data_IF_311698674832
#
_entry.id   IF_311698674832
#
_cell.length_a   1.000
_cell.length_b   1.000
_cell.length_c   1.000
_cell.angle_alpha   90.00
_cell.angle_beta   90.00
_cell.angle_gamma   90.00
#
_symmetry.space_group_name_H-M   'P 1'
#
loop_
_entity.id
_entity.type
_entity.pdbx_description
1 polymer ?
#
# COMPACT_ATOMS: atom_id res chain seq x y z
N UNK A 1 -8.76 -12.72 -8.22
CA UNK A 1 -7.39 -11.88 -7.37
C UNK A 1 -7.66 -10.67 -7.14
N UNK A 2 -8.08 -9.76 -6.22
CA UNK A 2 -7.98 -8.68 -5.60
C UNK A 2 -6.43 -7.85 -5.47
N UNK A 3 -6.52 -6.71 -5.47
CA UNK A 3 -5.53 -6.08 -6.10
C UNK A 3 -5.42 -4.93 -4.82
N UNK A 4 -4.41 -5.04 -3.72
CA UNK A 4 -4.54 -4.65 -2.81
C UNK A 4 -3.55 -3.09 -2.49
N UNK A 5 -3.70 -1.95 -2.62
CA UNK A 5 -2.14 -0.69 -2.42
C UNK A 5 -1.95 -0.97 -0.86
N UNK A 6 -0.79 -1.42 -0.33
CA UNK A 6 -0.12 -1.15 0.86
C UNK A 6 0.40 0.23 0.93
N UNK A 7 0.37 1.60 1.60
CA UNK A 7 0.70 2.88 1.72
C UNK A 7 1.47 2.77 3.08
N UNK A 8 2.70 2.69 3.27
CA UNK A 8 3.89 2.36 4.12
C UNK A 8 4.26 1.40 4.06
N UNK A 9 5.54 0.79 4.09
CA UNK A 9 6.30 -0.66 4.06
C UNK A 9 7.12 -0.83 5.01
N UNK A 10 7.08 -0.02 6.16
CA UNK A 10 8.03 -0.67 7.52
C UNK A 10 7.40 -1.80 7.99
N UNK A 11 7.12 -1.83 9.29
CA UNK A 11 7.69 -3.23 10.52
C UNK A 11 6.32 -3.40 10.41
N UNK A 12 5.06 -2.31 10.37
CA UNK A 12 3.66 -2.63 10.95
C UNK A 12 3.06 -2.33 9.61
N UNK A 13 3.30 -1.98 8.34
CA UNK A 13 2.70 -2.24 6.95
C UNK A 13 3.15 -3.58 6.06
N UNK A 14 4.57 -4.27 6.84
CA UNK A 14 4.89 -5.81 6.05
C UNK A 14 3.96 -6.80 7.17
N UNK A 15 3.95 -6.51 8.51
CA UNK A 15 3.08 -7.34 9.02
C UNK A 15 1.93 -7.53 8.19
N UNK A 16 0.85 -6.43 7.93
CA UNK A 16 -0.22 -6.29 7.73
C UNK A 16 -0.18 -6.61 6.32
N UNK A 17 0.85 -6.81 5.51
CA UNK A 17 0.58 -7.57 4.33
C UNK A 17 1.03 -9.46 4.66
N UNK A 18 1.75 -9.80 5.34
CA UNK A 18 2.00 -10.65 5.61
C UNK A 18 0.56 -11.79 5.79
N UNK A 19 0.41 -10.90 6.91
CA UNK A 19 -1.27 -11.43 7.21
C UNK A 19 -2.55 -11.66 6.70
N UNK A 20 -2.64 -10.53 5.02
CA UNK A 20 -3.33 -10.67 4.19
C UNK A 20 -2.76 -12.08 3.63
N UNK A 21 -2.04 -11.93 3.11
CA UNK A 21 -1.00 -13.15 2.28
C UNK A 21 -1.43 -14.61 3.00
N UNK A 22 -1.59 -14.97 4.22
CA UNK A 22 -2.05 -16.26 4.86
C UNK A 22 -3.23 -16.58 4.59
N UNK A 23 -4.61 -15.49 4.55
CA UNK A 23 -5.28 -15.73 4.24
C UNK A 23 -6.47 -15.80 3.09
N UNK A 24 -5.31 -15.22 1.94
CA UNK A 24 -6.21 -14.18 0.91
C UNK A 24 -5.18 -14.97 -0.21
N UNK A 25 -5.50 -15.13 -1.44
CA UNK A 25 -4.80 -14.73 -2.73
C UNK A 25 -4.68 -13.08 -3.20
N UNK A 26 -4.06 -12.51 -2.86
CA UNK A 26 -3.89 -11.01 -3.46
C UNK A 26 -2.35 -10.95 -3.95
N UNK A 27 -2.86 -9.50 -4.66
CA UNK A 27 -1.62 -8.85 -5.36
C UNK A 27 -1.60 -7.90 -4.60
N UNK A 28 -0.74 -7.55 -3.93
CA UNK A 28 -0.14 -6.35 -2.92
C UNK A 28 1.02 -5.38 -3.81
N UNK A 29 0.71 -4.02 -3.77
CA UNK A 29 1.05 -3.24 -4.85
C UNK A 29 1.41 -1.91 -3.12
N UNK A 30 3.02 -2.22 -2.84
CA UNK A 30 3.68 -0.95 -2.23
C UNK A 30 3.88 -0.15 -2.29
N UNK A 31 3.82 1.23 -1.69
CA UNK A 31 3.74 2.47 -1.88
C UNK A 31 4.26 3.17 -0.49
N UNK A 32 5.82 3.29 -0.78
CA UNK A 32 6.44 3.84 0.23
C UNK A 32 7.38 5.63 0.42
N UNK A 33 7.78 6.21 0.23
CA UNK A 33 8.24 7.40 0.11
C UNK A 33 9.80 7.16 0.38
N UNK A 34 10.47 5.83 1.32
CA UNK A 34 11.76 5.66 1.31
C UNK A 34 11.86 4.43 0.29
N UNK A 35 12.47 4.57 -0.64
CA UNK A 35 12.74 3.63 -1.65
C UNK A 35 13.15 2.17 -1.09
N UNK A 36 14.29 2.34 -0.29
CA UNK A 36 15.19 1.36 0.76
C UNK A 36 14.30 0.23 1.02
N UNK A 37 12.31 1.27 1.89
CA UNK A 37 11.62 0.01 2.56
C UNK A 37 11.03 -0.77 1.24
N UNK A 38 10.75 -0.28 0.17
CA UNK A 38 10.31 -0.77 -1.45
C UNK A 38 11.17 -2.09 -1.59
N UNK A 39 12.59 -1.70 -1.69
CA UNK A 39 12.91 -2.50 -2.31
C UNK A 39 13.67 -3.54 -1.43
N UNK A 40 13.28 -3.02 -0.01
CA UNK A 40 13.35 -4.77 0.62
C UNK A 40 12.24 -5.36 1.27
N UNK A 41 10.86 -4.51 0.90
CA UNK A 41 9.45 -5.90 0.74
C UNK A 41 9.79 -6.43 -0.15
N UNK A 42 9.80 -5.75 -1.70
CA UNK A 42 10.03 -6.43 -2.83
C UNK A 42 10.86 -7.88 -2.63
N UNK A 43 12.63 -7.86 -2.37
CA UNK A 43 13.13 -8.37 -2.12
C UNK A 43 12.59 -10.07 -1.34
N UNK A 44 11.93 -9.39 0.17
CA UNK A 44 11.48 -10.68 0.89
C UNK A 44 9.95 -11.12 0.50
N UNK A 45 9.47 -10.38 -0.97
CA UNK A 45 8.27 -11.50 -1.12
C UNK A 45 6.94 -10.47 -0.46
N UNK A 46 7.26 -9.64 0.53
CA UNK A 46 6.09 -9.04 0.95
C UNK A 46 5.21 -8.86 0.28
N UNK A 47 5.52 -7.86 -0.89
CA UNK A 47 4.92 -6.68 -1.81
C UNK A 47 5.05 -7.56 -3.65
N UNK A 48 4.27 -7.53 -4.18
CA UNK A 48 4.34 -8.44 -5.64
C UNK A 48 4.95 -6.65 -6.48
N UNK A 49 4.72 -5.73 -6.18
CA UNK A 49 5.33 -4.67 -6.96
C UNK A 49 5.70 -3.43 -5.96
N UNK A 50 6.48 -2.60 -6.36
CA UNK A 50 6.15 -1.20 -5.39
C UNK A 50 6.09 -0.22 -6.41
N UNK A 51 5.58 0.70 -6.55
CA UNK A 51 5.38 2.19 -7.07
C UNK A 51 5.95 3.41 -6.85
N UNK A 52 6.27 4.24 -6.73
CA UNK A 52 5.91 5.89 -6.45
C UNK A 52 5.14 6.52 -6.83
N UNK A 53 3.54 5.89 -7.47
CA UNK A 53 3.03 6.78 -8.20
C UNK A 53 2.00 6.19 -7.55
N UNK A 54 1.57 7.31 -6.49
CA UNK A 54 0.43 6.62 -5.89
C UNK A 54 -0.98 7.02 -6.19
N UNK A 55 -1.22 7.48 -7.43
CA UNK A 55 -2.34 7.84 -8.10
C UNK A 55 -2.98 6.82 -8.84
N UNK A 56 -1.01 6.12 -10.12
CA UNK A 56 -2.03 5.17 -10.76
C UNK A 56 -2.30 3.85 -9.56
N UNK A 57 -1.96 3.71 -8.84
CA UNK A 57 -1.56 2.26 -7.83
C UNK A 57 -3.04 2.73 -7.03
N UNK A 58 -3.16 3.88 -6.85
CA UNK A 58 -4.64 3.67 -6.02
C UNK A 58 -5.80 3.68 -7.08
N UNK A 59 -5.94 3.75 -8.27
CA UNK A 59 -6.81 3.38 -9.51
C UNK A 59 -7.09 2.31 -9.42
N UNK A 60 -6.23 1.43 -9.91
CA UNK A 60 -6.03 0.16 -9.76
C UNK A 60 -6.27 -0.99 -8.78
N UNK A 61 -6.16 -0.58 -7.64
CA UNK A 61 -6.34 -1.30 -6.36
C UNK A 61 -7.89 -1.33 -6.17
N UNK A 62 -8.23 -2.50 -5.12
CA UNK A 62 -9.32 -2.60 -4.80
C UNK A 62 -9.81 -2.14 -3.46
N UNK A 63 -8.64 -2.18 -2.46
CA UNK A 63 -8.80 -1.50 -0.95
C UNK A 63 -7.15 -1.23 -1.07
N UNK A 64 -7.33 -0.20 -0.17
CA UNK A 64 -6.52 0.90 0.14
C UNK A 64 -5.94 0.88 1.30
N UNK A 65 -4.41 0.39 2.11
CA UNK A 65 -4.26 0.30 3.14
C UNK A 65 -3.02 0.91 4.09
N UNK A 66 -3.65 2.02 4.74
CA UNK A 66 -2.57 3.03 5.15
C UNK A 66 -2.16 2.52 6.54
N UNK A 67 -0.43 2.57 6.24
CA UNK A 67 0.15 1.69 7.66
C UNK A 67 1.65 2.77 7.63
N UNK A 68 1.11 4.20 7.13
CA UNK A 68 2.25 5.45 7.41
C UNK A 68 2.01 5.90 9.13
N UNK A 69 3.17 6.78 9.41
CA UNK A 69 2.47 7.37 10.57
C UNK A 69 1.68 8.44 10.73
N UNK A 70 0.98 8.67 11.74
CA UNK A 70 0.30 9.42 11.69
C UNK A 70 0.30 11.52 11.00
N UNK A 71 0.89 11.23 10.95
CA UNK A 71 1.71 13.00 10.43
C UNK A 71 1.87 12.58 9.06
N UNK A 72 2.01 11.36 8.06
CA UNK A 72 1.85 11.57 6.85
C UNK A 72 0.52 10.65 6.40
N UNK A 73 -0.16 9.99 7.42
CA UNK A 73 -1.64 10.18 6.96
C UNK A 73 -2.93 11.06 6.30
N UNK A 74 -2.50 12.51 7.11
CA UNK A 74 -3.30 13.62 6.92
C UNK A 74 -3.17 13.86 5.53
N UNK A 75 -1.87 13.59 4.54
CA UNK A 75 -1.22 14.11 3.35
C UNK A 75 -1.36 13.44 2.56
N UNK A 76 -1.51 11.72 2.59
CA UNK A 76 -2.18 11.05 1.79
C UNK A 76 -3.54 11.20 1.80
N UNK A 77 -4.38 10.83 2.89
CA UNK A 77 -5.61 11.32 2.64
C UNK A 77 -5.90 12.65 1.72
N UNK A 78 -5.43 13.82 2.31
CA UNK A 78 -5.68 14.59 0.94
C UNK A 78 -5.29 14.50 -0.33
N UNK A 79 -4.34 13.77 -0.24
CA UNK A 79 -3.80 13.63 -1.96
C UNK A 79 -4.72 12.40 -2.43
N UNK A 80 -5.37 11.48 -1.50
CA UNK A 80 -6.11 11.16 -2.19
C UNK A 80 -7.55 11.38 -2.23
N UNK A 81 -8.05 12.54 -1.63
CA UNK A 81 -9.24 12.92 -1.79
C UNK A 81 -9.09 13.55 -3.18
N UNK A 82 -8.34 13.96 -3.94
CA UNK A 82 -8.44 14.60 -5.30
C UNK A 82 -8.90 13.53 -5.77
N UNK A 83 -8.99 12.33 -5.72
CA UNK A 83 -9.04 11.66 -6.48
C UNK A 83 -10.53 10.89 -6.58
N UNK A 84 -11.34 10.20 -7.82
CA UNK A 84 -12.72 10.34 -7.57
C UNK A 84 -12.38 8.91 -7.19
N UNK A 85 -12.20 8.45 -6.45
CA UNK A 85 -12.16 6.91 -5.58
C UNK A 85 -13.80 6.26 -5.54
N UNK A 86 -13.56 5.12 -5.38
CA UNK A 86 -15.34 4.45 -5.34
C UNK A 86 -14.57 3.00 -4.20
N UNK A 87 -13.25 3.22 -3.49
CA UNK A 87 -12.81 2.22 -3.18
C UNK A 87 -12.80 2.14 -1.29
N UNK A 88 -12.57 0.80 -0.76
CA UNK A 88 -12.58 1.03 0.80
C UNK A 88 -10.70 1.61 1.09
N UNK A 89 -10.82 2.22 1.94
CA UNK A 89 -9.61 2.77 2.40
C UNK A 89 -9.37 2.69 4.10
N UNK A 90 -8.55 1.83 4.11
CA UNK A 90 -8.20 1.33 5.85
C UNK A 90 -7.46 1.82 6.28
#
# INVERSE_FOLDING_TARGET
MKKILLVGLGLIGGSIALAIRKKHEVQIIGYDLNDAEGALALQLGIIDSYTKSLHTAAESADYIFLATPISAICEILQELSTFQLQKHVV
#
